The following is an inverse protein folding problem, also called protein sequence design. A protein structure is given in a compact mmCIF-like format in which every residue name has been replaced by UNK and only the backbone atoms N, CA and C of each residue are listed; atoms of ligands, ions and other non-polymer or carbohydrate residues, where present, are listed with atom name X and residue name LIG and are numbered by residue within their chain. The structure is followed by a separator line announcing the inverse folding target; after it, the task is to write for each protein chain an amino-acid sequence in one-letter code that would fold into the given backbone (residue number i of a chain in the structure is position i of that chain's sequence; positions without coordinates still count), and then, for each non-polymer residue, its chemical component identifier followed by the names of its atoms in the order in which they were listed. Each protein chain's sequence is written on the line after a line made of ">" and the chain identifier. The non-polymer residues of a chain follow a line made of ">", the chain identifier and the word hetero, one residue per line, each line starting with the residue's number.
data_IF_220147771971
#
_entry.id   IF_220147771971
#
_cell.length_a   1.000
_cell.length_b   1.000
_cell.length_c   1.000
_cell.angle_alpha   90.00
_cell.angle_beta   90.00
_cell.angle_gamma   90.00
#
_symmetry.space_group_name_H-M   'P 1'
#
loop_
_entity.id
_entity.type
_entity.pdbx_description
1 polymer ?
#
# COMPACT_ATOMS: atom_id res chain seq x y z
N UNK A 1 -34.42 33.51 40.61
CA UNK A 1 -33.70 33.23 39.24
C UNK A 1 -32.29 33.43 39.39
N UNK A 2 -31.67 32.45 39.71
CA UNK A 2 -30.01 32.61 39.39
C UNK A 2 -29.69 32.25 37.92
N UNK A 3 -28.63 33.43 37.55
CA UNK A 3 -28.42 33.46 36.37
C UNK A 3 -26.94 32.94 36.27
N UNK A 4 -26.79 31.50 36.09
CA UNK A 4 -25.47 30.50 35.80
C UNK A 4 -24.60 31.09 34.80
N UNK A 5 -23.80 31.52 34.49
CA UNK A 5 -22.52 32.05 33.08
C UNK A 5 -22.12 30.82 32.82
N UNK A 6 -22.39 31.61 31.29
CA UNK A 6 -22.00 30.17 30.52
C UNK A 6 -20.67 30.51 30.01
N UNK A 7 -19.74 31.55 30.22
CA UNK A 7 -18.25 32.11 30.11
C UNK A 7 -17.22 31.02 30.64
N UNK A 8 -17.00 30.00 31.77
CA UNK A 8 -16.35 29.02 32.25
C UNK A 8 -16.26 27.80 31.14
N UNK A 9 -17.28 27.08 30.40
CA UNK A 9 -17.29 26.00 29.86
C UNK A 9 -16.41 26.60 28.31
N UNK A 10 -16.46 27.54 27.55
CA UNK A 10 -16.05 28.09 26.37
C UNK A 10 -14.13 28.48 26.95
N UNK A 11 -14.01 28.67 27.80
CA UNK A 11 -12.47 29.37 28.27
C UNK A 11 -11.65 28.16 28.50
N UNK A 12 -12.18 26.72 29.05
CA UNK A 12 -11.82 25.53 29.24
C UNK A 12 -11.46 24.62 27.66
N UNK A 13 -12.48 24.57 26.64
CA UNK A 13 -11.89 24.21 25.46
C UNK A 13 -11.10 24.71 24.69
N UNK A 14 -11.32 25.88 24.72
CA UNK A 14 -9.92 26.59 23.92
C UNK A 14 -8.25 26.45 24.65
N UNK A 15 -8.25 26.07 25.98
CA UNK A 15 -7.00 25.75 26.91
C UNK A 15 -6.73 24.43 26.28
N UNK A 16 -7.73 23.23 26.02
CA UNK A 16 -6.77 21.94 26.17
C UNK A 16 -6.77 22.13 24.22
N UNK A 17 -7.20 22.43 23.57
CA UNK A 17 -7.15 22.46 22.15
C UNK A 17 -5.45 23.26 21.96
N UNK A 18 -5.08 24.38 22.63
CA UNK A 18 -3.71 25.08 23.07
C UNK A 18 -2.91 23.86 23.49
N UNK A 19 -2.93 23.12 24.31
CA UNK A 19 -2.44 22.17 24.99
C UNK A 19 -1.86 21.01 23.93
N UNK A 20 -2.77 20.73 23.24
CA UNK A 20 -2.63 19.88 22.41
C UNK A 20 -1.85 19.67 21.05
N UNK A 21 -1.88 21.29 20.42
CA UNK A 21 -0.92 21.66 19.60
C UNK A 21 0.58 21.89 19.47
N UNK A 22 1.04 22.11 21.06
CA UNK A 22 2.21 22.61 21.36
C UNK A 22 3.29 20.85 21.89
N UNK A 23 2.42 19.82 22.09
CA UNK A 23 3.08 18.87 21.95
C UNK A 23 3.38 18.15 20.71
N UNK A 24 2.71 18.40 19.87
CA UNK A 24 3.13 17.53 18.46
C UNK A 24 4.32 17.99 17.99
N UNK A 25 5.11 18.98 18.06
CA UNK A 25 6.27 20.26 17.40
C UNK A 25 7.52 19.13 17.54
N UNK A 26 7.85 18.52 18.83
CA UNK A 26 9.00 18.11 19.38
C UNK A 26 9.86 16.61 18.73
N UNK A 27 9.24 16.34 17.70
CA UNK A 27 9.49 14.58 17.05
C UNK A 27 10.44 15.04 15.83
N UNK A 28 10.94 16.01 15.36
CA UNK A 28 11.68 16.13 14.29
C UNK A 28 13.11 16.82 15.00
N UNK A 29 14.08 15.66 15.34
CA UNK A 29 15.16 15.85 15.67
C UNK A 29 16.65 14.15 15.89
N UNK A 30 17.15 14.25 15.21
CA UNK A 30 18.51 13.69 15.00
C UNK A 30 18.62 12.39 14.13
N UNK A 31 18.46 12.34 12.85
CA UNK A 31 19.62 11.58 12.45
C UNK A 31 20.51 12.32 11.55
N UNK A 32 21.71 12.49 12.61
CA UNK A 32 23.05 12.52 11.95
C UNK A 32 23.79 11.12 11.71
N UNK A 33 23.76 10.78 10.76
CA UNK A 33 24.55 9.49 10.90
C UNK A 33 26.37 10.09 10.53
N UNK A 34 27.12 10.00 11.38
CA UNK A 34 28.23 10.02 11.16
C UNK A 34 28.69 8.86 10.99
N UNK A 35 28.75 8.30 9.50
CA UNK A 35 29.59 7.44 8.97
C UNK A 35 31.09 8.06 8.45
N UNK A 36 32.09 7.86 8.90
CA UNK A 36 33.66 8.50 8.63
C UNK A 36 33.98 7.50 7.53
N UNK A 37 34.05 8.02 6.07
CA UNK A 37 35.15 7.02 5.68
C UNK A 37 36.01 8.43 4.71
N UNK A 38 37.26 8.87 5.44
CA UNK A 38 37.74 9.37 4.73
C UNK A 38 38.84 7.52 3.87
N UNK A 39 38.99 7.66 2.89
CA UNK A 39 39.77 8.76 1.84
C UNK A 39 39.96 8.04 0.88
N UNK A 40 39.82 9.13 -0.66
CA UNK A 40 40.37 9.29 -1.80
C UNK A 40 39.47 10.24 -3.07
N UNK A 41 40.92 11.39 -3.30
CA UNK A 41 40.00 12.12 -3.90
C UNK A 41 39.35 11.71 -5.14
N UNK A 42 39.11 12.93 -5.69
CA UNK A 42 39.21 14.15 -6.82
C UNK A 42 38.47 15.12 -6.85
N UNK A 43 39.07 16.13 -7.21
CA UNK A 43 37.97 17.26 -7.41
C UNK A 43 37.35 17.50 -8.93
N UNK A 44 35.96 17.49 -8.76
CA UNK A 44 35.15 18.85 -10.09
C UNK A 44 33.73 19.02 -9.89
N UNK A 45 33.65 20.46 -10.09
CA UNK A 45 32.47 20.83 -9.41
C UNK A 45 30.78 20.99 -10.31
N UNK A 46 30.04 21.40 -10.02
CA UNK A 46 28.74 20.54 -9.80
C UNK A 46 27.95 20.52 -11.44
N UNK A 47 26.73 19.38 -11.29
CA UNK A 47 26.09 19.29 -12.33
C UNK A 47 24.93 18.26 -11.66
N UNK A 48 23.57 18.86 -11.95
CA UNK A 48 22.38 18.01 -11.76
C UNK A 48 22.45 16.45 -11.60
N UNK A 49 21.91 16.77 -9.88
CA UNK A 49 21.30 15.08 -9.47
C UNK A 49 19.93 14.77 -10.29
N UNK A 50 20.24 14.67 -11.76
CA UNK A 50 19.20 13.40 -11.90
C UNK A 50 19.48 11.74 -11.42
N UNK A 51 18.88 11.80 -10.22
CA UNK A 51 19.11 10.48 -9.14
C UNK A 51 18.14 9.46 -9.71
N UNK A 52 17.99 9.21 -10.86
CA UNK A 52 16.52 8.60 -11.31
C UNK A 52 16.90 7.22 -12.23
N UNK A 53 18.75 6.77 -12.68
CA UNK A 53 18.89 5.67 -13.06
C UNK A 53 20.20 4.60 -12.22
N UNK A 54 19.41 3.85 -11.72
CA UNK A 54 19.89 2.43 -11.61
C UNK A 54 18.82 1.50 -10.23
N UNK A 55 17.59 1.60 -10.87
CA UNK A 55 16.65 0.51 -9.99
C UNK A 55 15.12 0.38 -11.49
N UNK A 56 15.77 0.17 -13.25
CA UNK A 56 14.90 0.09 -13.92
C UNK A 56 14.95 -1.05 -13.90
N UNK A 57 15.90 -1.72 -13.71
CA UNK A 57 16.14 -3.40 -15.04
C UNK A 57 15.39 -4.42 -13.97
N UNK A 58 14.72 -4.87 -13.17
CA UNK A 58 13.71 -5.89 -12.99
C UNK A 58 12.40 -5.46 -11.93
N UNK A 59 11.39 -4.52 -12.50
CA UNK A 59 10.02 -4.19 -11.95
C UNK A 59 9.53 -4.92 -12.92
N UNK A 60 9.11 -5.64 -11.56
CA UNK A 60 8.19 -6.79 -12.01
C UNK A 60 6.66 -6.19 -12.17
N UNK A 61 5.48 -6.68 -12.95
CA UNK A 61 4.54 -5.78 -13.48
C UNK A 61 3.44 -6.12 -13.22
N UNK A 62 2.62 -5.24 -12.89
CA UNK A 62 1.24 -5.83 -11.48
C UNK A 62 0.95 -6.91 -12.43
N UNK A 63 0.43 -7.73 -11.43
CA UNK A 63 -0.23 -9.52 -12.17
C UNK A 63 -1.79 -9.21 -12.29
N UNK A 64 -2.56 -7.82 -11.04
CA UNK A 64 -3.87 -8.19 -11.32
C UNK A 64 -3.97 -6.74 -11.63
N UNK A 65 -3.30 -5.40 -11.41
CA UNK A 65 -3.83 -4.43 -12.08
C UNK A 65 -5.02 -3.51 -11.50
N UNK A 66 -5.19 -4.22 -10.04
CA UNK A 66 -6.13 -3.66 -9.11
C UNK A 66 -5.91 -2.26 -8.37
N UNK A 67 -4.57 -1.82 -8.50
CA UNK A 67 -3.95 -1.05 -7.25
C UNK A 67 -2.95 0.11 -8.50
N UNK A 68 -3.59 1.19 -8.25
CA UNK A 68 -2.61 2.08 -8.91
C UNK A 68 -1.13 2.14 -8.88
N UNK A 69 -0.02 2.71 -9.37
CA UNK A 69 1.25 2.96 -9.36
C UNK A 69 1.80 1.65 -9.44
N UNK A 70 3.29 2.21 -9.07
CA UNK A 70 4.50 0.88 -9.37
C UNK A 70 4.47 -0.14 -8.21
N UNK A 71 4.20 -0.10 -7.41
CA UNK A 71 4.34 -0.72 -5.91
C UNK A 71 5.22 -1.11 -5.37
N UNK A 72 5.91 -1.35 -4.24
CA UNK A 72 6.74 -2.18 -3.86
C UNK A 72 7.40 -3.30 -3.88
N UNK A 73 8.10 -3.76 -4.16
CA UNK A 73 8.44 -5.33 -4.99
C UNK A 73 9.10 -5.69 -3.81
N UNK A 74 8.30 -7.51 -3.46
CA UNK A 74 9.14 -8.27 -2.28
C UNK A 74 9.36 -9.43 -2.98
N UNK A 75 10.22 -10.22 -3.05
CA UNK A 75 10.33 -11.77 -3.66
C UNK A 75 10.71 -12.74 -2.61
N UNK A 76 9.90 -13.91 -2.96
CA UNK A 76 10.86 -14.86 -1.83
C UNK A 76 10.90 -16.26 -3.24
N UNK A 77 11.72 -16.68 -2.79
CA UNK A 77 12.36 -17.60 -3.79
C UNK A 77 13.64 -17.18 -4.89
N UNK A 78 13.86 -17.89 -5.61
CA UNK A 78 15.09 -17.32 -6.31
C UNK A 78 15.11 -16.59 -7.51
N UNK A 79 13.50 -16.30 -7.93
CA UNK A 79 13.30 -15.49 -8.46
C UNK A 79 13.20 -15.50 -9.78
N UNK A 80 13.61 -16.11 -10.19
CA UNK A 80 13.90 -16.56 -11.53
C UNK A 80 14.76 -17.80 -12.25
N UNK A 81 14.78 -18.60 -11.30
CA UNK A 81 15.28 -20.29 -11.61
C UNK A 81 14.50 -21.72 -11.73
N UNK A 82 14.97 -22.33 -11.74
CA UNK A 82 13.84 -23.83 -11.46
C UNK A 82 13.41 -23.84 -9.90
N UNK A 83 12.71 -23.94 -9.59
CA UNK A 83 11.82 -23.72 -7.93
C UNK A 83 10.63 -23.07 -8.05
N UNK A 84 9.80 -23.05 -7.17
CA UNK A 84 8.67 -22.45 -6.84
C UNK A 84 9.25 -20.96 -6.07
N UNK A 85 8.66 -19.91 -6.91
CA UNK A 85 9.01 -18.60 -6.59
C UNK A 85 7.39 -17.31 -6.12
N UNK A 86 7.25 -16.71 -5.51
CA UNK A 86 6.62 -15.45 -5.06
C UNK A 86 7.18 -14.41 -5.59
N UNK A 87 6.44 -13.85 -6.35
CA UNK A 87 6.77 -12.30 -6.75
C UNK A 87 5.18 -11.38 -6.31
N UNK A 88 5.71 -9.94 -5.34
CA UNK A 88 4.27 -9.49 -4.69
C UNK A 88 5.15 -8.04 -4.87
N UNK A 89 4.02 -7.30 -5.37
CA UNK A 89 4.04 -5.27 -5.19
C UNK A 89 2.86 -4.93 -4.18
N UNK A 90 3.47 -4.80 -3.07
CA UNK A 90 2.75 -3.59 -2.12
C UNK A 90 2.51 -2.53 -2.23
N UNK A 91 1.10 -2.07 -2.20
CA UNK A 91 0.87 -0.86 -2.72
C UNK A 91 0.30 0.05 -1.36
N UNK A 92 0.91 1.08 -1.23
CA UNK A 92 0.90 2.03 -0.05
C UNK A 92 0.32 3.40 -0.65
N UNK A 93 -0.23 3.74 -1.45
CA UNK A 93 -0.65 5.10 -2.48
C UNK A 93 -1.57 5.81 -0.75
N UNK A 94 -2.38 5.06 -0.36
CA UNK A 94 -2.79 5.95 0.56
C UNK A 94 -2.18 6.52 1.66
N UNK A 95 -0.75 6.14 2.22
CA UNK A 95 0.00 6.42 3.29
C UNK A 95 0.70 7.56 2.98
N UNK A 96 1.58 7.00 1.32
CA UNK A 96 2.22 7.74 0.59
C UNK A 96 2.46 8.52 -0.20
N UNK A 97 1.38 8.57 -0.90
CA UNK A 97 1.04 9.53 -2.00
C UNK A 97 -0.24 9.68 -2.89
N UNK A 98 -1.12 10.10 -1.93
CA UNK A 98 -2.71 9.91 -2.26
C UNK A 98 -3.31 10.60 -3.18
N UNK A 99 -2.25 11.23 -4.23
CA UNK A 99 -2.31 11.52 -5.42
C UNK A 99 -2.05 10.75 -6.36
N UNK A 100 -1.53 9.89 -6.25
CA UNK A 100 -1.10 8.67 -7.22
C UNK A 100 -2.21 7.60 -6.93
N UNK A 101 -2.89 7.42 -5.75
CA UNK A 101 -3.73 6.43 -5.82
C UNK A 101 -4.73 6.65 -4.14
N UNK A 102 -5.87 6.01 -4.30
CA UNK A 102 -6.92 5.75 -2.89
C UNK A 102 -6.70 4.09 -2.72
N UNK A 103 -6.00 3.39 -3.36
CA UNK A 103 -5.90 1.96 -2.82
C UNK A 103 -4.91 1.50 -2.32
N UNK A 104 -4.84 0.61 -1.04
CA UNK A 104 -4.35 0.04 -0.19
C UNK A 104 -4.10 -1.74 -0.27
N UNK A 105 -2.98 -2.51 -0.77
CA UNK A 105 -3.33 -3.76 -0.96
C UNK A 105 -2.28 -4.28 -1.21
N UNK A 106 -2.38 -5.59 -1.99
CA UNK A 106 -1.01 -6.35 -2.66
C UNK A 106 -1.52 -7.24 -3.68
N UNK A 107 -0.58 -7.13 -4.62
CA UNK A 107 -0.59 -8.20 -5.70
C UNK A 107 0.61 -9.10 -6.05
N UNK A 108 0.07 -10.35 -6.05
CA UNK A 108 1.31 -11.43 -6.01
C UNK A 108 0.92 -12.52 -7.49
N UNK A 109 1.83 -12.66 -7.93
CA UNK A 109 1.94 -14.03 -8.59
C UNK A 109 3.14 -14.98 -7.55
N UNK A 110 2.38 -16.37 -7.42
CA UNK A 110 3.08 -17.20 -7.13
C UNK A 110 3.46 -18.52 -8.60
N UNK A 111 4.71 -18.61 -8.83
CA UNK A 111 4.96 -19.51 -10.21
C UNK A 111 5.75 -21.14 -9.73
N UNK A 112 5.77 -21.74 -10.30
CA UNK A 112 6.69 -22.96 -10.57
C UNK A 112 7.51 -23.14 -11.57
N UNK A 113 9.01 -23.16 -11.39
CA UNK A 113 9.55 -23.03 -13.07
C UNK A 113 9.51 -22.29 -13.74
N UNK A 114 8.97 -21.01 -12.91
CA UNK A 114 8.73 -19.30 -14.41
C UNK A 114 6.93 -19.69 -14.56
N UNK A 115 6.40 -20.66 -14.25
CA UNK A 115 4.69 -20.38 -15.29
C UNK A 115 4.23 -20.00 -13.66
N UNK A 116 2.82 -19.22 -14.06
CA UNK A 116 2.45 -18.76 -12.81
C UNK A 116 1.50 -19.66 -12.44
N UNK A 117 1.40 -20.32 -11.45
CA UNK A 117 0.28 -20.87 -10.99
C UNK A 117 -0.84 -20.37 -10.02
N UNK A 118 -0.59 -19.56 -9.45
CA UNK A 118 -1.25 -18.87 -8.35
C UNK A 118 -1.07 -17.26 -8.68
N UNK A 119 -1.99 -16.45 -8.56
CA UNK A 119 -2.37 -14.72 -8.98
C UNK A 119 -3.18 -14.49 -8.06
N UNK A 120 -3.04 -13.26 -6.95
CA UNK A 120 -3.95 -13.21 -5.96
C UNK A 120 -3.46 -11.15 -6.20
N UNK A 121 -4.46 -10.44 -6.47
CA UNK A 121 -5.22 -8.94 -5.65
C UNK A 121 -5.69 -9.23 -4.66
N UNK A 122 -5.12 -8.36 -3.76
CA UNK A 122 -6.07 -7.93 -2.20
C UNK A 122 -5.52 -6.67 -1.58
N UNK A 123 -6.95 -6.31 -1.58
CA UNK A 123 -6.63 -4.46 -0.96
C UNK A 123 -7.81 -4.26 -1.08
N UNK A 124 -7.39 -2.97 -0.30
CA UNK A 124 -9.22 -2.25 0.09
C UNK A 124 -8.59 -0.65 -1.35
N UNK A 125 -10.04 0.30 -1.73
CA UNK A 125 -9.54 1.31 -2.27
C UNK A 125 -10.66 2.66 -1.07
N UNK A 126 -9.80 3.47 -0.72
CA UNK A 126 -10.10 4.60 0.20
C UNK A 126 -12.10 5.36 -0.87
N UNK A 127 -13.02 4.96 -1.13
CA UNK A 127 -13.88 5.28 -1.68
C UNK A 127 -14.82 6.65 -1.21
N UNK A 128 -14.98 6.73 0.44
CA UNK A 128 -15.70 8.12 0.69
C UNK A 128 -15.12 8.25 2.33
N UNK A 129 -14.19 8.96 2.30
CA UNK A 129 -13.43 9.56 2.77
C UNK A 129 -14.39 10.41 4.55
N UNK A 130 -15.03 11.02 3.30
CA UNK A 130 -16.50 11.60 4.68
C UNK A 130 -17.27 10.67 5.68
N UNK A 131 -17.25 9.09 4.82
CA UNK A 131 -17.83 8.16 5.81
C UNK A 131 -16.76 8.19 7.02
N UNK A 132 -15.60 8.13 6.93
CA UNK A 132 -14.44 8.30 8.12
C UNK A 132 -15.13 9.75 9.39
N UNK A 133 -14.95 10.41 8.45
CA UNK A 133 -15.02 11.93 9.04
C UNK A 133 -16.79 11.99 10.11
N UNK A 134 -17.93 11.09 9.72
CA UNK A 134 -18.98 10.83 9.94
C UNK A 134 -19.05 10.34 10.93
N UNK A 135 -18.22 9.18 11.25
CA UNK A 135 -18.24 8.28 12.86
C UNK A 135 -19.27 7.31 12.26
N UNK A 136 -20.00 7.00 11.72
CA UNK A 136 -21.35 5.92 11.21
C UNK A 136 -21.05 4.77 11.40
N UNK A 137 -19.71 4.99 10.13
CA UNK A 137 -19.20 3.19 9.90
C UNK A 137 -18.15 3.68 8.71
N UNK A 138 -16.89 3.24 9.43
CA UNK A 138 -15.70 3.82 8.59
C UNK A 138 -15.55 2.66 7.82
N UNK A 139 -15.79 1.57 7.69
CA UNK A 139 -15.99 0.17 7.22
C UNK A 139 -16.05 0.66 5.65
N UNK A 140 -17.90 1.32 5.58
CA UNK A 140 -18.08 1.83 4.36
C UNK A 140 -17.45 3.37 3.40
N UNK A 141 -16.37 3.34 4.19
CA UNK A 141 -15.50 4.00 3.28
C UNK A 141 -14.07 3.52 2.10
N UNK A 142 -14.39 2.05 2.62
CA UNK A 142 -13.28 1.61 1.72
C UNK A 142 -14.34 0.06 1.20
N UNK A 143 -13.79 0.16 -0.68
CA UNK A 143 -14.34 -0.74 -1.47
C UNK A 143 -13.52 -1.69 -1.02
N UNK A 144 -13.99 -3.17 -0.99
CA UNK A 144 -12.62 -4.35 -1.18
C UNK A 144 -12.92 -4.91 -2.20
N UNK A 145 -10.97 -4.72 -2.71
CA UNK A 145 -10.08 -5.45 -4.27
C UNK A 145 -10.17 -6.62 -3.83
N UNK A 146 -10.66 -7.48 -4.76
CA UNK A 146 -9.81 -8.74 -4.90
C UNK A 146 -9.98 -9.56 -6.10
N UNK A 147 -8.91 -10.40 -6.89
CA UNK A 147 -9.00 -11.07 -7.56
C UNK A 147 -8.21 -12.16 -7.61
N UNK A 148 -8.15 -13.38 -7.55
CA UNK A 148 -7.58 -14.47 -7.82
C UNK A 148 -7.84 -15.21 -9.05
N UNK A 149 -6.82 -16.23 -9.36
CA UNK A 149 -6.33 -16.84 -10.38
C UNK A 149 -5.59 -18.29 -10.10
N UNK A 150 -5.95 -19.29 -10.08
CA UNK A 150 -5.45 -20.38 -9.99
C UNK A 150 -5.48 -21.36 -11.19
N UNK A 151 -3.98 -21.55 -11.71
CA UNK A 151 -3.77 -22.43 -12.55
C UNK A 151 -3.32 -23.97 -12.50
N UNK A 152 -3.64 -24.84 -12.89
CA UNK A 152 -3.17 -25.98 -12.25
C UNK A 152 -2.76 -26.64 -14.14
N UNK A 153 -1.79 -26.18 -14.20
CA UNK A 153 -1.25 -27.16 -15.66
C UNK A 153 -0.99 -28.49 -16.08
N UNK A 154 -1.03 -29.04 -14.82
CA UNK A 154 -0.70 -30.39 -15.04
C UNK A 154 -2.26 -31.52 -15.51
N UNK A 155 -3.40 -30.92 -15.31
CA UNK A 155 -4.62 -30.87 -15.84
C UNK A 155 -4.78 -30.81 -17.21
N UNK A 156 -4.55 -29.60 -17.53
CA UNK A 156 -4.43 -29.06 -19.08
C UNK A 156 -4.90 -30.25 -19.84
N UNK A 157 -6.30 -29.79 -20.67
CA UNK A 157 -6.72 -30.72 -21.51
C UNK A 157 -7.62 -32.64 -21.21
N UNK A 158 -6.97 -32.48 -19.56
CA UNK A 158 -7.88 -33.43 -19.33
C UNK A 158 -8.94 -33.31 -18.40
N UNK A 159 -9.23 -32.35 -17.89
CA UNK A 159 -10.51 -32.11 -16.83
C UNK A 159 -10.75 -30.66 -17.39
N UNK A 160 -12.45 -30.38 -17.83
CA UNK A 160 -12.77 -29.23 -18.36
C UNK A 160 -12.32 -27.86 -18.04
N UNK A 161 -12.53 -28.09 -16.77
CA UNK A 161 -11.55 -27.13 -16.17
C UNK A 161 -10.71 -27.07 -14.84
N UNK A 162 -9.32 -26.29 -16.15
CA UNK A 162 -7.63 -26.63 -14.96
C UNK A 162 -7.43 -24.95 -14.74
N UNK A 163 -8.20 -24.24 -15.03
CA UNK A 163 -8.22 -22.99 -14.47
C UNK A 163 -9.40 -22.27 -13.87
N UNK A 164 -9.30 -21.52 -12.76
CA UNK A 164 -10.28 -21.39 -11.67
C UNK A 164 -10.05 -19.57 -11.20
N UNK A 165 -10.70 -18.88 -11.47
CA UNK A 165 -10.89 -17.68 -11.54
C UNK A 165 -12.35 -16.80 -10.64
N UNK A 166 -11.58 -15.58 -9.81
CA UNK A 166 -12.53 -15.60 -8.35
C UNK A 166 -12.59 -14.02 -8.37
N UNK A 167 -13.23 -13.67 -8.47
CA UNK A 167 -13.08 -11.90 -8.08
C UNK A 167 -14.44 -11.91 -7.01
N UNK A 168 -14.70 -12.91 -6.13
CA UNK A 168 -15.80 -12.50 -5.43
C UNK A 168 -14.73 -12.63 -3.51
N UNK A 169 -15.04 -11.41 -3.05
CA UNK A 169 -13.81 -11.03 -2.11
C UNK A 169 -14.30 -12.71 -1.04
N UNK A 170 -13.31 -13.22 -0.47
CA UNK A 170 -13.53 -14.41 0.76
C UNK A 170 -13.79 -13.64 2.12
N UNK A 171 -14.03 -12.39 2.24
CA UNK A 171 -14.80 -11.70 3.25
C UNK A 171 -16.27 -11.20 3.40
N UNK A 172 -17.14 -11.40 4.13
CA UNK A 172 -17.96 -11.25 4.17
C UNK A 172 -18.00 -9.92 4.51
N UNK A 173 -17.75 -8.40 3.77
CA UNK A 173 -17.38 -7.13 4.27
C UNK A 173 -18.73 -6.24 4.46
N UNK A 174 -18.66 -5.45 5.55
CA UNK A 174 -19.84 -4.15 5.15
C UNK A 174 -19.28 -3.45 4.13
N UNK A 175 -18.07 -3.31 3.24
CA UNK A 175 -17.44 -2.56 2.56
C UNK A 175 -18.19 -3.16 1.07
N UNK A 176 -18.13 -2.90 0.00
CA UNK A 176 -19.03 -3.44 -1.45
C UNK A 176 -17.45 -3.49 -1.38
N UNK A 177 -17.96 -5.06 -2.50
CA UNK A 177 -16.71 -5.66 -3.41
C UNK A 177 -16.78 -4.83 -5.32
N UNK A 178 -15.49 -4.58 -4.97
CA UNK A 178 -15.63 -4.00 -6.16
C UNK A 178 -14.69 -4.80 -7.45
N UNK A 179 -15.04 -4.91 -9.02
CA UNK A 179 -13.91 -5.51 -10.02
C UNK A 179 -12.50 -4.87 -9.98
N UNK A 180 -11.36 -5.49 -10.18
CA UNK A 180 -9.92 -4.56 -10.75
C UNK A 180 -10.32 -5.34 -12.36
#
# INVERSE_FOLDING_TARGET
>A
MTRRSRSGLTARVAVSVALLLVVATVATGGLAGAAAATSGGDAGAPGGSDGGGALAADRVAPPTQCFAGAGHPISIGDGGGSGAAIEALVHLSVLTDPAAGNEFGMEAAGTLDGEPIVVLGAGVRLTAREAVADGVDPFAAFDVLYAYELRLPMFDGSIGDSEYRDDGSPIDAGAGVVPC
#
